data_IF_002424021566
#
_entry.id   IF_002424021566
#
_cell.length_a   1.000
_cell.length_b   1.000
_cell.length_c   1.000
_cell.angle_alpha   90.00
_cell.angle_beta   90.00
_cell.angle_gamma   90.00
#
_symmetry.space_group_name_H-M   'P 1'
#
loop_
_entity.id
_entity.type
_entity.pdbx_description
1 polymer ?
#
# COMPACT_ATOMS: atom_id res chain seq x y z
N UNK A 1 -12.28 9.07 7.36
CA UNK A 1 -11.18 8.02 7.79
C UNK A 1 -11.45 6.44 7.00
N UNK A 2 -10.45 5.59 6.65
CA UNK A 2 -11.12 4.33 5.82
C UNK A 2 -10.18 2.85 7.08
N UNK A 3 -10.89 2.13 6.96
CA UNK A 3 -10.36 0.69 7.34
C UNK A 3 -9.51 0.37 6.68
N UNK A 4 -8.27 -0.14 7.05
CA UNK A 4 -7.58 -1.23 5.66
C UNK A 4 -7.68 -2.24 6.36
N UNK A 5 -7.49 -3.18 5.45
CA UNK A 5 -7.68 -4.68 6.09
C UNK A 5 -6.26 -6.02 6.37
N UNK A 6 -6.55 -6.64 6.37
CA UNK A 6 -5.79 -7.44 5.94
C UNK A 6 -5.44 -8.02 4.75
N UNK A 7 -6.53 -8.50 4.03
CA UNK A 7 -6.79 -9.08 2.92
C UNK A 7 -5.38 -7.77 1.52
N UNK A 8 -6.11 -6.75 2.05
CA UNK A 8 -5.64 -5.25 1.70
C UNK A 8 -3.80 -5.36 1.86
N UNK A 9 -3.48 -5.59 2.84
CA UNK A 9 -2.25 -5.82 3.48
C UNK A 9 -1.56 -6.73 2.45
N UNK A 10 -1.87 -7.98 2.85
CA UNK A 10 -2.05 -9.14 1.63
C UNK A 10 -1.70 -8.74 0.37
N UNK A 11 -2.60 -7.76 -0.38
CA UNK A 11 -2.64 -7.81 -1.54
C UNK A 11 -1.34 -6.39 -1.87
N UNK A 12 -0.93 -5.66 -1.45
CA UNK A 12 -0.25 -4.32 -1.25
C UNK A 12 1.37 -5.42 -1.34
N UNK A 13 1.60 -5.82 -0.44
CA UNK A 13 2.91 -7.01 -0.16
C UNK A 13 2.91 -7.83 -1.50
N UNK A 14 1.94 -8.76 -1.91
CA UNK A 14 1.80 -9.44 -3.27
C UNK A 14 2.12 -8.78 -4.51
N UNK A 15 1.50 -7.04 -4.52
CA UNK A 15 1.26 -6.76 -5.71
C UNK A 15 3.63 -5.88 -5.51
N UNK A 16 3.81 -5.48 -4.59
CA UNK A 16 5.32 -4.88 -4.21
C UNK A 16 6.17 -5.94 -4.59
N UNK A 17 6.17 -7.37 -4.30
CA UNK A 17 6.89 -8.41 -4.52
C UNK A 17 6.94 -8.81 -5.82
N UNK A 18 5.69 -8.55 -6.54
CA UNK A 18 6.11 -9.22 -8.22
C UNK A 18 6.24 -7.80 -9.32
N UNK A 19 6.16 -6.49 -8.61
CA UNK A 19 6.89 -5.73 -8.99
C UNK A 19 8.65 -5.34 -8.98
N UNK A 20 8.78 -6.51 -8.05
CA UNK A 20 10.19 -6.50 -7.34
C UNK A 20 10.64 -5.25 -6.81
N UNK A 21 9.81 -4.14 -6.41
CA UNK A 21 9.97 -2.50 -5.40
C UNK A 21 10.36 -2.88 -4.48
N UNK A 22 11.41 -1.91 -4.37
CA UNK A 22 11.60 -1.71 -2.02
C UNK A 22 10.63 -0.90 -2.11
N UNK A 23 10.53 -1.01 -0.52
CA UNK A 23 9.40 -0.37 0.33
C UNK A 23 10.03 1.46 -0.18
N UNK A 24 11.36 1.50 -0.20
CA UNK A 24 11.63 3.13 -0.54
C UNK A 24 11.09 3.85 -2.25
N UNK A 25 10.96 2.53 -3.26
CA UNK A 25 10.50 2.33 -4.62
C UNK A 25 9.11 2.70 -4.08
N UNK A 26 8.34 2.06 -3.69
CA UNK A 26 7.15 2.01 -3.67
C UNK A 26 6.33 3.04 -2.49
N UNK A 27 7.35 3.70 -1.91
CA UNK A 27 6.79 4.73 -1.42
C UNK A 27 6.51 6.14 -2.30
N UNK A 28 7.59 5.92 -2.90
CA UNK A 28 8.12 7.32 -4.02
C UNK A 28 7.11 7.08 -5.11
N UNK A 29 6.70 5.83 -5.87
CA UNK A 29 5.60 5.22 -6.57
C UNK A 29 4.09 5.93 -6.26
N UNK A 30 3.99 5.62 -4.97
CA UNK A 30 2.29 6.13 -4.50
C UNK A 30 2.76 6.96 -4.11
N UNK A 31 3.29 7.91 -3.25
CA UNK A 31 3.83 8.83 -3.00
C UNK A 31 3.20 9.07 -1.43
N UNK A 32 3.31 8.52 -0.27
CA UNK A 32 3.20 8.28 0.84
C UNK A 32 4.88 8.04 1.19
N UNK A 33 4.36 8.30 2.82
CA UNK A 33 5.90 8.22 3.38
C UNK A 33 6.04 6.84 4.38
N UNK A 34 7.54 6.25 4.29
CA UNK A 34 7.96 4.70 4.95
C UNK A 34 7.10 3.90 5.87
N UNK A 35 6.80 5.27 7.04
CA UNK A 35 6.21 4.88 8.08
C UNK A 35 4.56 4.67 7.80
N UNK A 36 4.09 4.79 6.97
CA UNK A 36 2.79 4.85 6.68
C UNK A 36 3.06 3.36 5.65
N UNK A 37 4.00 3.30 5.09
CA UNK A 37 3.73 2.14 3.60
C UNK A 37 4.41 0.43 5.15
N UNK A 38 5.17 1.03 5.55
CA UNK A 38 5.20 -0.24 6.54
C UNK A 38 3.70 -0.59 7.72
N UNK A 39 3.16 0.07 7.99
CA UNK A 39 1.74 0.45 8.84
C UNK A 39 0.49 -0.37 8.00
N UNK A 40 0.47 -0.32 6.62
CA UNK A 40 -0.36 -0.46 5.67
C UNK A 40 0.16 -1.99 5.34
N UNK A 41 1.63 -2.09 5.18
CA UNK A 41 1.88 -3.99 5.45
C UNK A 41 1.88 -4.84 6.37
N UNK A 42 1.64 -4.10 7.14
CA UNK A 42 1.90 -4.80 8.47
C UNK A 42 0.31 -6.11 8.72
N UNK A 43 -0.58 -5.12 8.76
CA UNK A 43 -2.07 -5.65 8.79
C UNK A 43 -3.04 -4.44 9.14
N UNK A 44 -4.25 -4.64 10.05
CA UNK A 44 -5.24 -3.37 9.91
C UNK A 44 -4.66 -2.33 10.30
N UNK A 45 -5.48 -1.41 9.89
CA UNK A 45 -5.03 0.15 10.75
C UNK A 45 -6.14 1.07 9.70
N UNK A 46 -6.42 2.27 10.70
CA UNK A 46 -6.88 3.09 10.21
C UNK A 46 -6.21 4.65 8.97
N UNK A 47 -6.46 4.85 8.39
CA UNK A 47 -6.04 5.24 6.93
C UNK A 47 -6.61 6.49 6.58
N UNK A 48 -6.07 8.00 6.45
CA UNK A 48 -6.97 8.80 5.82
C UNK A 48 -7.53 8.20 3.89
N UNK A 49 -8.39 8.89 3.39
CA UNK A 49 -9.49 8.42 2.53
C UNK A 49 -8.54 8.52 1.15
N UNK A 50 -7.44 9.64 1.02
CA UNK A 50 -6.83 10.02 -0.05
C UNK A 50 -5.67 8.87 -0.09
N UNK A 51 -5.31 8.66 0.91
CA UNK A 51 -3.83 7.84 0.80
C UNK A 51 -4.25 6.36 0.80
N UNK A 52 -5.60 6.11 1.20
CA UNK A 52 -6.16 4.57 1.03
C UNK A 52 -6.69 4.41 -0.53
N UNK A 53 -7.18 5.33 -1.40
CA UNK A 53 -7.38 5.29 -2.78
C UNK A 53 -5.93 5.13 -3.68
N UNK A 54 -4.72 6.04 -3.20
CA UNK A 54 -3.84 6.00 -4.04
C UNK A 54 -3.21 4.63 -3.99
N UNK A 55 -2.82 3.88 -2.65
CA UNK A 55 -2.56 2.72 -2.71
C UNK A 55 -3.42 1.66 -3.19
N UNK A 56 -4.82 1.40 -3.35
CA UNK A 56 -5.80 0.57 -4.22
C UNK A 56 -5.46 0.63 -5.30
N UNK A 57 -5.41 2.22 -6.37
CA UNK A 57 -4.61 1.92 -7.64
C UNK A 57 -3.55 1.48 -7.61
N UNK A 58 -2.21 1.88 -7.11
CA UNK A 58 -1.29 0.88 -6.63
C UNK A 58 -1.32 -0.28 -7.46
N UNK A 59 -2.29 -1.02 -6.71
CA UNK A 59 -2.66 -2.56 -6.18
C UNK A 59 -3.50 -2.89 -7.23
N UNK A 60 -4.31 -1.92 -8.04
CA UNK A 60 -5.00 -2.64 -9.20
C UNK A 60 -4.88 -2.43 -10.34
N UNK A 61 -3.31 -1.79 -10.28
CA UNK A 61 -2.56 -1.36 -11.56
C UNK A 61 -2.44 -3.26 -12.73
N UNK A 62 -3.26 -3.04 -13.30
CA UNK A 62 -2.82 -4.14 -14.06
C UNK A 62 -1.35 -4.48 -15.30
N UNK A 63 -0.46 -5.06 -15.35
CA UNK A 63 0.81 -5.11 -15.85
C UNK A 63 0.50 -6.02 -17.29
#
# INVERSE_FOLDING_TARGET
>A
MKIWTNEQAKSLRERRAGMKLTQIETCKLIGIGEKTLRSLETGPCQVKQSIYIKVLEFISRVC
#
